data_IF_734347295975
#
_entry.id   IF_734347295975
#
_cell.length_a   1.000
_cell.length_b   1.000
_cell.length_c   1.000
_cell.angle_alpha   90.00
_cell.angle_beta   90.00
_cell.angle_gamma   90.00
#
_symmetry.space_group_name_H-M   'P 1'
#
loop_
_entity.id
_entity.type
_entity.pdbx_description
1 polymer ?
#
# COMPACT_ATOMS: atom_id res chain seq x y z
N UNK A 1 -10.77 23.25 28.44
CA UNK A 1 -10.97 21.98 28.54
C UNK A 1 -11.60 21.01 27.41
N UNK A 2 -11.05 21.42 26.60
CA UNK A 2 -12.14 20.48 25.30
C UNK A 2 -11.71 21.31 24.08
N UNK A 3 -10.48 20.35 23.38
CA UNK A 3 -10.87 19.82 22.25
C UNK A 3 -9.47 18.52 21.55
N UNK A 4 -9.47 17.59 22.05
CA UNK A 4 -8.36 16.52 21.39
C UNK A 4 -9.62 15.90 19.92
N UNK A 5 -9.62 17.16 18.83
CA UNK A 5 -9.69 16.60 17.55
C UNK A 5 -8.68 15.81 17.11
N UNK A 6 -8.12 14.67 17.48
CA UNK A 6 -7.09 13.73 17.23
C UNK A 6 -7.89 13.26 15.54
N UNK A 7 -6.84 13.66 14.56
CA UNK A 7 -6.26 12.43 13.56
C UNK A 7 -6.75 12.04 12.86
N UNK A 8 -8.51 11.56 12.88
CA UNK A 8 -9.09 10.45 12.72
C UNK A 8 -9.92 11.05 11.05
N UNK A 9 -9.90 11.82 10.54
CA UNK A 9 -10.28 12.86 8.94
C UNK A 9 -9.28 12.43 7.73
N UNK A 10 -8.20 12.23 7.98
CA UNK A 10 -6.94 12.24 7.06
C UNK A 10 -6.48 10.74 6.12
N UNK A 11 -7.35 9.93 6.06
CA UNK A 11 -6.85 8.68 5.71
C UNK A 11 -8.56 7.61 5.33
N UNK A 12 -9.02 8.46 3.68
CA UNK A 12 -9.74 7.28 2.93
C UNK A 12 -8.84 7.88 1.69
N UNK A 13 -8.50 6.59 1.00
CA UNK A 13 -9.38 5.47 0.51
C UNK A 13 -8.20 3.89 0.57
N UNK A 14 -9.07 3.33 0.59
CA UNK A 14 -9.40 2.33 0.11
C UNK A 14 -10.48 1.24 0.28
N UNK A 15 -11.04 2.10 -1.44
CA UNK A 15 -12.92 1.37 -1.29
C UNK A 15 -13.88 1.35 -0.12
N UNK A 16 -14.62 2.07 0.18
CA UNK A 16 -15.48 2.37 0.98
C UNK A 16 -15.01 1.82 2.35
N UNK A 17 -16.13 2.03 3.65
CA UNK A 17 -15.84 1.72 4.50
C UNK A 17 -16.51 0.78 5.13
N UNK A 18 -17.02 -0.27 4.16
CA UNK A 18 -17.64 -1.75 3.70
C UNK A 18 -16.25 -2.75 3.53
N UNK A 19 -15.52 -2.33 2.20
CA UNK A 19 -14.83 -3.19 1.80
C UNK A 19 -13.85 -3.23 2.47
N UNK A 20 -13.48 -2.34 3.05
CA UNK A 20 -12.01 -1.85 4.16
C UNK A 20 -12.24 -2.87 5.16
N UNK A 21 -13.74 -2.91 5.16
CA UNK A 21 -14.43 -4.13 7.21
C UNK A 21 -14.34 -5.18 6.26
N UNK A 22 -14.73 -5.57 5.52
CA UNK A 22 -14.53 -7.08 4.42
C UNK A 22 -13.51 -7.72 4.42
N UNK A 23 -12.25 -6.45 3.99
CA UNK A 23 -11.04 -7.14 3.59
C UNK A 23 -10.06 -7.37 4.86
N UNK A 24 -10.56 -6.82 6.12
CA UNK A 24 -9.93 -6.89 7.47
C UNK A 24 -10.59 -8.32 7.92
N UNK A 25 -12.30 -8.54 7.49
CA UNK A 25 -12.91 -9.65 8.35
C UNK A 25 -11.59 -10.67 7.39
N UNK A 26 -11.68 -11.27 6.00
CA UNK A 26 -10.81 -11.96 5.26
C UNK A 26 -9.57 -11.87 5.68
N UNK A 27 -9.65 -11.16 6.12
CA UNK A 27 -7.40 -11.33 6.23
C UNK A 27 -7.14 -11.52 8.01
N UNK A 28 -7.92 -11.82 8.85
CA UNK A 28 -8.51 -12.44 9.79
C UNK A 28 -8.39 -14.16 9.71
N UNK A 29 -8.77 -14.49 8.77
CA UNK A 29 -9.70 -15.53 8.36
C UNK A 29 -8.20 -16.98 7.52
N UNK A 30 -7.19 -15.92 6.80
CA UNK A 30 -6.19 -16.28 6.38
C UNK A 30 -4.97 -15.93 7.46
N UNK A 31 -3.26 -16.69 6.72
CA UNK A 31 -2.46 -16.47 7.53
C UNK A 31 -1.88 -15.90 5.92
N UNK A 32 -1.60 -14.45 6.19
CA UNK A 32 -0.74 -13.26 5.29
C UNK A 32 0.29 -13.21 6.02
N UNK A 33 1.16 -12.64 4.80
CA UNK A 33 2.52 -11.90 5.39
C UNK A 33 2.56 -10.57 4.72
N UNK A 34 2.44 -10.05 3.68
CA UNK A 34 2.32 -8.91 2.51
C UNK A 34 1.05 -9.24 1.47
N UNK A 35 0.49 -8.29 1.36
CA UNK A 35 -0.84 -8.51 0.47
C UNK A 35 -0.97 -6.79 -0.55
N UNK A 36 -0.49 -6.98 -1.96
CA UNK A 36 -0.70 -6.14 -3.13
C UNK A 36 -2.16 -5.57 -3.22
N UNK A 37 -2.28 -4.14 -2.85
CA UNK A 37 -3.26 -3.65 -2.82
C UNK A 37 -3.65 -2.85 -4.45
N UNK A 38 -4.52 -2.90 -4.96
CA UNK A 38 -4.16 -1.84 -6.65
C UNK A 38 -5.39 -0.76 -5.92
N UNK A 39 -5.62 0.21 -6.55
CA UNK A 39 -7.00 1.36 -6.30
C UNK A 39 -6.78 1.92 -5.00
N UNK A 40 -5.10 1.95 -4.47
CA UNK A 40 -5.42 2.98 -3.25
C UNK A 40 -6.20 4.53 -3.42
N UNK A 41 -6.36 5.08 -4.78
CA UNK A 41 -6.86 6.06 -4.76
C UNK A 41 -6.10 7.19 -3.59
N UNK A 42 -4.76 7.01 -3.20
CA UNK A 42 -3.67 8.35 -2.85
C UNK A 42 -3.13 8.82 -3.54
N UNK A 43 -3.08 10.08 -2.82
CA UNK A 43 -1.71 10.65 -4.04
C UNK A 43 -0.57 10.89 -3.16
N UNK A 44 1.02 10.60 -3.62
CA UNK A 44 1.90 10.71 -3.37
C UNK A 44 2.52 9.69 -2.79
N UNK A 45 3.71 9.21 -2.55
CA UNK A 45 4.07 7.91 -1.84
C UNK A 45 4.27 7.48 -0.14
N UNK A 46 3.59 7.34 0.58
CA UNK A 46 3.99 6.93 2.21
C UNK A 46 3.59 5.86 2.92
N UNK A 47 4.11 5.93 3.84
CA UNK A 47 4.22 4.61 4.70
C UNK A 47 3.42 5.00 6.33
N UNK A 48 1.93 4.42 6.07
CA UNK A 48 1.46 4.58 7.27
C UNK A 48 1.17 3.54 8.23
N UNK A 49 1.93 3.50 9.31
CA UNK A 49 0.81 2.59 10.50
C UNK A 49 -0.53 2.66 10.96
N UNK A 50 -0.91 1.44 10.53
CA UNK A 50 -2.82 1.35 10.36
C UNK A 50 -2.65 0.82 12.13
N UNK A 51 -4.20 1.52 13.05
CA UNK A 51 -4.58 1.14 14.12
C UNK A 51 -4.45 -0.44 14.30
N UNK A 52 -4.53 -1.21 13.03
CA UNK A 52 -4.33 -2.85 13.84
C UNK A 52 -2.46 -3.44 13.58
N UNK A 53 -1.52 -2.21 13.64
CA UNK A 53 -0.04 -2.35 13.68
C UNK A 53 0.32 -2.93 12.45
N UNK A 54 -0.38 -2.77 11.35
CA UNK A 54 -0.08 -3.41 9.99
C UNK A 54 0.35 -2.16 9.69
N UNK A 55 1.21 -2.12 8.63
CA UNK A 55 2.11 -0.95 7.77
C UNK A 55 0.95 -0.71 6.41
N UNK A 56 0.89 -0.21 5.86
CA UNK A 56 0.67 0.13 4.64
C UNK A 56 1.72 1.01 4.07
N UNK A 57 2.11 0.37 2.83
CA UNK A 57 3.13 1.48 1.80
C UNK A 57 1.99 1.77 0.39
N UNK A 58 2.18 2.54 -0.02
CA UNK A 58 1.66 3.11 -0.80
C UNK A 58 2.20 4.17 -1.66
N UNK A 59 1.45 4.15 -3.12
CA UNK A 59 2.32 4.97 -4.09
C UNK A 59 1.13 5.18 -4.87
N UNK A 60 0.71 6.50 -5.29
CA UNK A 60 -0.47 6.92 -6.54
C UNK A 60 0.26 8.14 -6.72
N UNK A 61 -1.09 8.56 -7.92
CA UNK A 61 -0.08 9.71 -8.89
C UNK A 61 -0.41 11.39 -8.00
N UNK A 62 0.28 11.79 -7.95
CA UNK A 62 0.15 13.59 -7.28
C UNK A 62 -0.73 14.16 -7.96
N UNK A 63 -1.01 13.76 -9.02
CA UNK A 63 -2.25 14.75 -9.72
C UNK A 63 -3.75 14.30 -10.07
N UNK A 64 -3.49 12.69 -10.37
CA UNK A 64 -5.40 12.38 -10.21
C UNK A 64 -5.55 11.46 -8.95
N UNK A 65 -6.54 11.52 -8.43
CA UNK A 65 -6.61 10.63 -7.35
C UNK A 65 -7.36 9.19 -7.99
N UNK A 66 -7.41 8.61 -9.17
CA UNK A 66 -7.30 7.58 -9.83
C UNK A 66 -6.02 6.60 -10.43
N UNK A 67 -6.43 5.50 -9.56
CA UNK A 67 -5.56 4.80 -9.21
C UNK A 67 -4.28 4.84 -8.04
N UNK A 68 -3.33 4.32 -8.05
CA UNK A 68 -2.76 3.53 -7.07
C UNK A 68 -2.55 2.34 -6.19
N UNK A 69 -1.44 2.01 -6.01
CA UNK A 69 -0.98 0.58 -5.67
C UNK A 69 -0.49 0.74 -4.45
N UNK A 70 0.25 -0.53 -3.47
CA UNK A 70 0.55 -0.73 -2.20
C UNK A 70 0.63 -1.65 -1.76
N UNK A 71 1.38 -2.03 -0.67
CA UNK A 71 1.87 -3.36 0.04
C UNK A 71 1.10 -2.62 1.50
N UNK A 72 0.18 -4.10 1.83
CA UNK A 72 -0.35 -4.20 2.89
C UNK A 72 0.68 -5.48 3.26
N UNK A 73 1.51 -4.65 4.70
CA UNK A 73 2.61 -5.73 5.28
C UNK A 73 1.78 -5.60 7.10
N UNK A 74 1.85 -6.80 7.11
CA UNK A 74 1.42 -7.61 8.55
C UNK A 74 2.34 -7.41 9.48
N UNK A 75 1.93 -6.79 10.66
CA UNK A 75 2.87 -6.36 11.70
C UNK A 75 3.87 -7.27 12.23
N UNK A 76 3.64 -8.93 11.76
CA UNK A 76 4.90 -9.87 12.17
C UNK A 76 6.03 -9.73 11.09
N UNK A 77 5.64 -9.14 10.50
CA UNK A 77 7.09 -8.94 8.85
C UNK A 77 7.59 -7.57 9.30
N UNK A 78 7.13 -7.12 9.89
CA UNK A 78 7.81 -5.09 9.97
C UNK A 78 9.32 -5.62 10.21
N UNK A 79 9.60 -6.14 11.11
CA UNK A 79 11.03 -6.44 11.44
C UNK A 79 11.91 -7.13 10.47
N UNK A 80 11.33 -7.46 9.44
CA UNK A 80 11.80 -8.29 8.55
C UNK A 80 12.40 -7.18 7.19
N UNK A 81 11.43 -5.75 7.37
CA UNK A 81 11.95 -4.83 5.92
C UNK A 81 13.22 -4.66 5.74
N UNK A 82 13.80 -4.45 5.32
CA UNK A 82 14.80 -4.21 4.48
C UNK A 82 14.57 -2.95 4.15
N UNK A 83 13.85 -2.69 2.69
CA UNK A 83 13.45 -1.30 1.93
C UNK A 83 12.15 -1.72 1.29
N UNK A 84 11.27 -0.62 1.74
CA UNK A 84 9.70 -0.45 1.07
C UNK A 84 10.39 1.33 -0.03
N UNK A 85 9.98 0.88 -1.21
CA UNK A 85 10.33 1.86 -1.83
C UNK A 85 8.94 1.65 -3.58
N UNK A 86 8.41 3.14 -3.55
CA UNK A 86 7.53 3.40 -4.90
C UNK A 86 8.70 3.39 -6.19
N UNK A 87 8.80 2.44 -6.85
CA UNK A 87 10.09 2.47 -8.04
C UNK A 87 9.17 3.41 -9.36
N UNK A 88 7.70 3.25 -9.50
CA UNK A 88 7.26 4.77 -10.62
C UNK A 88 5.98 4.23 -10.67
N UNK A 89 5.35 5.39 -10.99
CA UNK A 89 3.96 5.07 -10.91
C UNK A 89 2.46 4.11 -11.09
N UNK A 90 3.78 2.97 -11.36
CA UNK A 90 2.85 1.72 -11.34
C UNK A 90 3.47 0.36 -10.56
N UNK A 91 4.80 0.91 -10.04
CA UNK A 91 5.42 -0.53 -9.61
C UNK A 91 5.84 -0.16 -7.70
N UNK A 92 5.51 -0.71 -6.93
CA UNK A 92 5.94 -0.88 -5.72
C UNK A 92 7.19 -1.92 -5.49
N UNK A 93 7.99 -1.58 -5.00
CA UNK A 93 8.62 -3.18 -4.33
C UNK A 93 9.01 -2.82 -2.65
N UNK A 94 9.33 -4.30 -2.23
CA UNK A 94 9.40 -4.34 -0.82
C UNK A 94 10.74 -5.43 -0.34
N UNK A 95 11.43 -4.70 0.00
CA UNK A 95 12.73 -6.18 0.35
C UNK A 95 12.58 -6.73 1.81
N UNK A 96 12.62 -7.91 2.25
CA UNK A 96 12.58 -8.46 3.20
C UNK A 96 13.63 -9.40 3.61
N UNK A 97 14.13 -9.56 4.49
CA UNK A 97 15.06 -10.85 5.22
C UNK A 97 14.21 -11.53 6.33
N UNK A 98 14.10 -12.64 6.03
CA UNK A 98 13.63 -13.73 6.35
C UNK A 98 14.48 -14.09 7.84
N UNK A 99 15.46 -14.66 7.15
CA UNK A 99 16.69 -15.01 7.87
C UNK A 99 17.82 -14.71 7.84
N UNK A 100 18.97 -14.93 8.35
CA UNK A 100 20.19 -14.18 8.37
C UNK A 100 20.48 -14.77 6.74
N UNK A 101 20.63 -16.15 5.72
CA UNK A 101 20.53 -15.76 5.02
C UNK A 101 19.38 -15.60 3.34
N UNK A 102 18.37 -15.55 3.48
CA UNK A 102 17.27 -15.40 3.03
C UNK A 102 16.66 -14.29 2.92
N UNK A 103 15.99 -13.63 1.74
CA UNK A 103 15.65 -12.47 1.17
C UNK A 103 14.67 -12.54 0.26
N UNK A 104 13.62 -12.30 0.36
CA UNK A 104 12.50 -12.03 -0.19
C UNK A 104 12.37 -10.74 -0.88
N UNK A 105 12.32 -10.57 -2.51
CA UNK A 105 12.02 -9.49 -2.79
C UNK A 105 10.59 -9.82 -3.44
N UNK A 106 9.73 -8.57 -3.06
CA UNK A 106 8.16 -8.49 -3.48
C UNK A 106 7.68 -7.04 -4.65
N UNK A 107 7.51 -7.21 -5.99
CA UNK A 107 6.61 -6.47 -6.22
C UNK A 107 5.80 -6.30 -7.04
N UNK A 108 4.81 -5.41 -6.54
CA UNK A 108 3.82 -5.65 -7.01
C UNK A 108 3.90 -4.17 -8.03
N UNK A 109 3.01 -4.69 -9.00
CA UNK A 109 3.01 -3.61 -10.32
C UNK A 109 1.61 -3.87 -11.30
N UNK A 110 0.81 -2.48 -11.38
CA UNK A 110 -0.03 -2.87 -12.52
C UNK A 110 0.01 -2.39 -13.85
N UNK A 111 -0.35 -3.36 -14.92
CA UNK A 111 -0.22 -3.51 -16.17
C UNK A 111 -1.07 -2.64 -16.60
N UNK A 112 -0.59 -1.51 -17.45
CA UNK A 112 -1.26 -0.78 -18.39
C UNK A 112 -2.23 -1.73 -19.57
N UNK A 113 -4.06 -1.31 -19.16
CA UNK A 113 -4.77 -1.61 -19.75
C UNK A 113 -4.99 -0.89 -21.43
N UNK A 114 -5.25 -2.11 -21.92
CA UNK A 114 -5.18 -1.39 -23.41
C UNK A 114 -6.01 0.02 -24.02
N UNK A 115 -6.81 0.61 -23.07
CA UNK A 115 -7.65 2.20 -23.47
C UNK A 115 -6.94 3.30 -22.95
N UNK A 116 -5.60 3.11 -22.50
CA UNK A 116 -4.97 4.77 -22.60
C UNK A 116 -3.88 4.83 -23.23
N UNK A 117 -4.57 5.89 -23.78
CA UNK A 117 -3.16 6.53 -24.48
C UNK A 117 -2.01 6.74 -24.02
N UNK A 118 -0.82 6.91 -24.40
CA UNK A 118 0.06 6.31 -24.02
C UNK A 118 0.52 7.82 -23.88
N UNK A 119 0.10 8.41 -22.78
CA UNK A 119 0.48 9.96 -22.62
C UNK A 119 1.89 10.19 -21.81
N UNK A 120 2.62 10.29 -22.42
CA UNK A 120 4.30 10.90 -22.88
C UNK A 120 5.16 10.82 -21.71
N UNK A 121 6.00 9.63 -21.96
CA UNK A 121 7.38 9.48 -21.21
C UNK A 121 7.79 10.88 -22.32
N UNK A 122 7.58 11.81 -20.53
CA UNK A 122 8.98 12.93 -21.18
C UNK A 122 10.32 12.03 -20.99
N UNK A 123 11.48 12.68 -21.91
CA UNK A 123 12.70 12.24 -21.68
C UNK A 123 13.37 12.55 -20.68
#
# INVERSE_FOLDING_TARGET
PSSRRTTEQRSAPIASAERLKELKYELNLIKWGILGICETRRRGEECIALQSRNLLHYKGNNNDSVGGFGLLINKNQIKNIETLTGISDRVIHAKLRLKKLTTIEIMQAYAPTSSYEDEKVTR
#
